data_IF_620751119270
#
_entry.id   IF_620751119270
#
_cell.length_a   1.000
_cell.length_b   1.000
_cell.length_c   1.000
_cell.angle_alpha   90.00
_cell.angle_beta   90.00
_cell.angle_gamma   90.00
#
_symmetry.space_group_name_H-M   'P 1'
#
loop_
_entity.id
_entity.type
_entity.pdbx_description
1 polymer ?
#
# COMPACT_ATOMS: atom_id res chain seq x y z
N UNK A 1 9.14 -69.22 -31.88
CA UNK A 1 7.91 -68.83 -31.29
C UNK A 1 9.03 -68.89 -29.80
N UNK A 2 9.28 -68.07 -29.38
CA UNK A 2 10.11 -67.57 -28.03
C UNK A 2 9.23 -67.47 -26.80
N UNK A 3 9.35 -68.36 -25.86
CA UNK A 3 8.54 -68.62 -24.55
C UNK A 3 9.14 -67.74 -23.47
N UNK A 4 8.47 -66.11 -23.51
CA UNK A 4 8.86 -65.49 -22.03
C UNK A 4 8.20 -66.02 -20.55
N UNK A 5 9.57 -66.66 -20.20
CA UNK A 5 9.30 -66.83 -18.88
C UNK A 5 8.98 -65.47 -17.94
N UNK A 6 7.56 -66.04 -16.74
CA UNK A 6 7.09 -65.09 -16.12
C UNK A 6 8.15 -65.18 -14.70
N UNK A 7 8.78 -63.59 -14.59
CA UNK A 7 9.67 -63.82 -13.00
C UNK A 7 7.98 -63.61 -11.90
N UNK A 8 8.26 -64.54 -11.22
CA UNK A 8 7.07 -65.04 -10.21
C UNK A 8 6.90 -63.83 -9.31
N UNK A 9 7.71 -63.80 -8.50
CA UNK A 9 8.38 -62.86 -7.47
C UNK A 9 9.28 -61.36 -7.71
N UNK A 10 8.60 -60.01 -8.22
CA UNK A 10 9.33 -58.68 -7.77
C UNK A 10 8.77 -58.25 -6.53
N UNK A 11 9.79 -57.46 -6.52
CA UNK A 11 10.00 -56.59 -4.88
C UNK A 11 8.82 -55.52 -5.19
N UNK A 12 7.64 -55.89 -4.37
CA UNK A 12 6.74 -55.05 -4.16
C UNK A 12 7.95 -53.39 -3.88
N UNK A 13 7.90 -52.94 -4.53
CA UNK A 13 7.89 -51.27 -4.77
C UNK A 13 6.95 -50.57 -3.74
N UNK A 14 6.94 -49.72 -2.61
CA UNK A 14 6.00 -48.83 -2.18
C UNK A 14 6.31 -47.39 -2.44
N UNK A 15 5.51 -47.50 -3.91
CA UNK A 15 5.12 -46.02 -4.02
C UNK A 15 3.73 -46.21 -3.77
N UNK A 16 3.58 -44.56 -3.70
CA UNK A 16 1.83 -44.20 -3.57
C UNK A 16 1.09 -44.43 -4.63
N UNK A 17 -0.39 -44.71 -4.36
CA UNK A 17 -0.86 -45.48 -5.57
C UNK A 17 -1.55 -44.28 -6.01
N UNK A 18 -1.26 -43.43 -6.03
CA UNK A 18 -1.13 -41.86 -6.26
C UNK A 18 -0.59 -42.15 -7.76
N UNK A 19 0.44 -42.36 -7.52
CA UNK A 19 1.72 -42.34 -9.08
C UNK A 19 0.87 -43.48 -9.97
N UNK A 20 0.48 -44.40 -9.38
CA UNK A 20 0.32 -45.88 -9.99
C UNK A 20 -0.99 -45.95 -11.14
N UNK A 21 -1.82 -45.68 -10.15
CA UNK A 21 -3.40 -45.68 -10.75
C UNK A 21 -3.80 -43.78 -11.74
N UNK A 22 -3.93 -43.99 -12.80
CA UNK A 22 -4.09 -43.68 -13.61
C UNK A 22 -5.68 -42.15 -13.20
N UNK A 23 -6.92 -43.08 -12.68
CA UNK A 23 -7.89 -43.06 -12.45
C UNK A 23 -7.21 -41.54 -10.93
N UNK A 24 -6.63 -42.42 -10.45
CA UNK A 24 -5.99 -41.40 -8.77
C UNK A 24 -5.44 -40.23 -9.37
N UNK A 25 -5.07 -40.42 -10.14
CA UNK A 25 -3.90 -39.19 -10.60
C UNK A 25 -4.90 -37.91 -11.14
N UNK A 26 -6.06 -38.54 -11.27
CA UNK A 26 -7.08 -37.18 -12.32
C UNK A 26 -7.73 -36.97 -11.14
N UNK A 27 -8.24 -37.44 -9.87
CA UNK A 27 -8.84 -36.86 -8.64
C UNK A 27 -8.08 -35.97 -8.04
N UNK A 28 -7.14 -36.26 -7.93
CA UNK A 28 -5.89 -35.01 -6.93
C UNK A 28 -5.71 -34.01 -8.00
N UNK A 29 -5.73 -34.11 -9.52
CA UNK A 29 -5.62 -32.83 -10.07
C UNK A 29 -6.84 -31.96 -9.45
N UNK A 30 -6.22 -30.87 -9.53
CA UNK A 30 -7.15 -29.18 -8.78
C UNK A 30 -7.05 -28.80 -10.15
N UNK A 31 -8.61 -29.26 -10.96
CA UNK A 31 -8.76 -28.84 -12.12
C UNK A 31 -9.32 -27.42 -12.17
N UNK A 32 -8.53 -26.65 -11.54
CA UNK A 32 -9.52 -24.72 -11.49
C UNK A 32 -8.41 -24.37 -12.55
N UNK A 33 -9.04 -23.63 -13.32
CA UNK A 33 -9.23 -23.55 -14.72
C UNK A 33 -8.40 -22.31 -14.46
N UNK A 34 -8.65 -21.48 -13.33
CA UNK A 34 -7.95 -20.42 -12.91
C UNK A 34 -5.93 -20.29 -12.74
N UNK A 35 -5.53 -21.42 -12.98
CA UNK A 35 -4.29 -22.38 -12.64
C UNK A 35 -3.78 -22.25 -14.10
N UNK A 36 -3.77 -22.42 -15.25
CA UNK A 36 -4.03 -23.08 -16.18
C UNK A 36 -2.96 -22.21 -17.13
N UNK A 37 -2.95 -20.44 -16.74
CA UNK A 37 -2.26 -20.07 -17.02
C UNK A 37 -1.32 -19.57 -16.64
N UNK A 38 -0.64 -19.94 -15.27
CA UNK A 38 0.61 -19.70 -14.23
C UNK A 38 1.78 -19.68 -15.44
N UNK A 39 1.71 -20.60 -16.23
CA UNK A 39 3.07 -21.28 -16.69
C UNK A 39 3.32 -20.24 -18.23
N UNK A 40 2.22 -19.42 -18.61
CA UNK A 40 2.60 -18.74 -19.96
C UNK A 40 3.02 -17.48 -19.75
N UNK A 41 4.71 -17.33 -20.15
CA UNK A 41 5.38 -15.76 -19.34
C UNK A 41 4.49 -15.00 -20.25
N UNK A 42 4.44 -13.93 -19.61
CA UNK A 42 3.72 -12.46 -20.15
C UNK A 42 4.38 -11.66 -21.48
N UNK A 43 3.11 -11.79 -22.12
CA UNK A 43 3.90 -11.09 -23.20
C UNK A 43 4.51 -10.02 -22.89
N UNK A 44 5.61 -9.91 -23.18
CA UNK A 44 6.54 -8.40 -23.10
C UNK A 44 5.40 -7.34 -23.91
N UNK A 45 4.49 -6.79 -23.00
CA UNK A 45 4.28 -5.13 -24.61
C UNK A 45 5.32 -4.75 -24.49
N UNK A 46 5.63 -4.55 -26.08
CA UNK A 46 6.46 -3.72 -26.71
C UNK A 46 5.52 -2.41 -26.80
N UNK A 47 5.89 -1.74 -25.60
CA UNK A 47 5.77 -0.36 -25.30
C UNK A 47 6.78 0.22 -25.57
N UNK A 48 6.98 0.76 -27.08
CA UNK A 48 7.95 1.83 -27.12
C UNK A 48 7.21 3.19 -27.73
N UNK A 49 7.18 3.11 -26.03
CA UNK A 49 6.87 4.90 -25.80
C UNK A 49 8.46 5.41 -26.44
N UNK A 50 8.50 6.34 -27.61
CA UNK A 50 9.13 6.99 -28.45
C UNK A 50 9.81 8.38 -27.60
N UNK A 51 10.70 8.29 -27.01
CA UNK A 51 10.57 9.64 -26.45
C UNK A 51 11.02 10.78 -27.55
N UNK A 52 10.23 11.43 -27.29
CA UNK A 52 10.21 12.88 -28.50
C UNK A 52 11.27 13.95 -27.73
N UNK A 53 12.27 13.43 -28.15
CA UNK A 53 13.18 14.41 -28.63
C UNK A 53 12.73 15.40 -29.50
N UNK A 54 12.34 16.37 -29.36
CA UNK A 54 13.09 17.93 -30.11
C UNK A 54 12.18 19.19 -29.57
N UNK A 55 12.80 20.05 -28.71
CA UNK A 55 12.43 21.25 -28.86
C UNK A 55 13.28 21.94 -29.85
N UNK A 56 12.14 22.06 -30.76
CA UNK A 56 12.38 23.58 -32.02
C UNK A 56 11.35 24.04 -32.33
N UNK A 57 10.84 25.34 -32.08
CA UNK A 57 10.30 25.75 -32.83
C UNK A 57 9.91 25.96 -34.02
N UNK A 58 9.45 24.90 -34.62
CA UNK A 58 9.92 25.35 -36.06
C UNK A 58 8.23 26.09 -36.34
N UNK A 59 7.45 27.15 -36.52
CA UNK A 59 6.30 27.78 -36.64
C UNK A 59 5.89 26.90 -38.30
N UNK A 60 5.79 25.94 -38.50
CA UNK A 60 4.77 25.25 -39.40
C UNK A 60 3.88 25.97 -39.54
N UNK A 61 3.37 27.00 -40.88
CA UNK A 61 2.46 28.18 -41.06
C UNK A 61 1.10 26.54 -40.94
N UNK A 62 -0.13 27.44 -40.37
CA UNK A 62 -0.87 26.64 -40.10
C UNK A 62 -1.53 25.80 -41.25
N UNK A 63 -1.77 25.04 -41.61
CA UNK A 63 -2.53 24.66 -43.04
C UNK A 63 -4.03 25.26 -43.18
N UNK A 64 -4.49 26.18 -44.18
CA UNK A 64 -5.87 26.44 -44.22
C UNK A 64 -6.63 25.40 -43.72
N UNK A 65 -7.45 25.16 -42.64
CA UNK A 65 -8.36 24.19 -42.12
C UNK A 65 -9.83 25.05 -43.33
N UNK A 66 -10.52 24.28 -43.82
CA UNK A 66 -11.23 24.99 -44.59
C UNK A 66 -12.95 23.73 -43.82
N UNK A 67 -13.83 24.53 -43.43
CA UNK A 67 -15.09 24.05 -42.88
C UNK A 67 -16.20 23.58 -43.86
N UNK A 68 -16.99 22.59 -43.71
CA UNK A 68 -17.62 21.38 -44.76
C UNK A 68 -18.49 22.64 -45.20
N UNK A 69 -18.85 24.17 -44.88
CA UNK A 69 -19.28 25.09 -45.87
C UNK A 69 -18.76 26.04 -47.03
N UNK A 70 -17.21 25.94 -46.93
CA UNK A 70 -16.13 26.32 -47.69
C UNK A 70 -15.74 25.58 -48.70
N UNK A 71 -16.31 24.23 -48.91
CA UNK A 71 -16.45 22.98 -49.79
C UNK A 71 -17.87 22.96 -50.99
N UNK A 72 -18.69 24.13 -50.25
CA UNK A 72 -20.10 23.70 -51.06
C UNK A 72 -20.77 22.56 -50.82
N UNK A 73 -20.13 21.79 -49.69
CA UNK A 73 -20.85 20.12 -49.59
C UNK A 73 -22.16 19.99 -49.16
N UNK A 74 -22.95 19.50 -49.74
CA UNK A 74 -24.75 19.14 -49.61
C UNK A 74 -24.49 18.70 -48.24
N UNK A 75 -25.46 19.19 -47.35
CA UNK A 75 -25.65 19.33 -45.85
C UNK A 75 -26.89 18.29 -46.40
N UNK A 76 -26.05 16.84 -45.65
CA UNK A 76 -26.82 15.45 -45.48
C UNK A 76 -27.79 15.76 -44.18
N UNK A 77 -29.06 15.25 -44.22
CA UNK A 77 -30.24 15.18 -43.26
C UNK A 77 -29.50 14.34 -42.81
N UNK A 78 -28.70 14.90 -41.60
CA UNK A 78 -28.20 14.44 -40.21
C UNK A 78 -29.03 14.07 -39.09
N UNK A 79 -29.71 13.15 -38.89
CA UNK A 79 -30.84 13.56 -37.90
C UNK A 79 -30.78 14.12 -36.56
N UNK A 80 -31.88 15.61 -37.51
CA UNK A 80 -32.49 16.20 -36.21
C UNK A 80 -32.74 15.31 -35.07
N UNK A 81 -32.11 15.61 -33.77
CA UNK A 81 -32.19 15.19 -32.64
C UNK A 81 -33.39 14.65 -32.42
N UNK A 82 -33.98 13.44 -32.00
CA UNK A 82 -35.39 12.43 -32.22
C UNK A 82 -35.80 13.74 -31.36
N UNK A 83 -36.94 13.52 -31.94
CA UNK A 83 -38.26 14.91 -30.83
C UNK A 83 -38.11 13.67 -29.23
N UNK A 84 -37.30 14.04 -28.62
CA UNK A 84 -37.99 13.45 -27.01
C UNK A 84 -36.04 13.37 -26.28
N UNK A 85 -35.14 13.31 -27.44
CA UNK A 85 -33.83 13.26 -26.63
C UNK A 85 -33.22 14.70 -26.27
N UNK A 86 -33.51 15.16 -25.30
CA UNK A 86 -33.41 16.35 -24.43
C UNK A 86 -31.99 15.90 -23.97
N UNK A 87 -30.33 16.37 -24.39
CA UNK A 87 -29.89 16.24 -24.01
C UNK A 87 -29.83 17.29 -22.92
N UNK A 88 -30.31 17.05 -21.61
CA UNK A 88 -29.56 17.74 -20.32
C UNK A 88 -28.78 18.46 -19.77
N UNK A 89 -28.26 19.62 -20.46
CA UNK A 89 -26.81 20.39 -19.96
C UNK A 89 -26.30 20.15 -18.47
N UNK A 90 -27.72 19.95 -17.31
CA UNK A 90 -27.18 19.91 -16.31
C UNK A 90 -28.23 19.29 -15.42
N UNK A 91 -27.69 17.65 -14.78
CA UNK A 91 -28.31 17.14 -14.52
C UNK A 91 -29.98 17.30 -13.80
N UNK A 92 -30.61 16.52 -13.20
CA UNK A 92 -32.09 16.74 -12.95
C UNK A 92 -31.94 18.14 -11.36
N UNK A 93 -31.96 19.00 -11.20
CA UNK A 93 -32.03 20.13 -9.93
C UNK A 93 -32.43 18.94 -8.98
N UNK A 94 -31.12 18.36 -7.61
CA UNK A 94 -31.61 17.88 -6.58
C UNK A 94 -31.35 16.69 -6.76
N UNK A 95 -31.25 16.23 -7.40
CA UNK A 95 -30.44 14.45 -7.29
C UNK A 95 -29.30 14.63 -7.79
N UNK A 96 -28.22 14.84 -6.49
CA UNK A 96 -26.79 13.98 -6.19
C UNK A 96 -26.99 12.69 -6.61
N UNK A 97 -25.81 12.44 -6.34
CA UNK A 97 -26.06 10.55 -6.67
C UNK A 97 -25.30 10.28 -5.55
N UNK A 98 -24.43 10.93 -5.28
CA UNK A 98 -23.57 11.10 -3.98
C UNK A 98 -22.94 12.17 -3.55
N UNK A 99 -22.52 12.62 -2.62
CA UNK A 99 -21.28 13.59 -2.38
C UNK A 99 -20.07 13.05 -2.52
N UNK A 100 -19.21 14.10 -2.90
CA UNK A 100 -17.86 14.10 -3.69
C UNK A 100 -16.76 13.27 -2.53
N UNK A 101 -16.94 12.93 -1.08
CA UNK A 101 -16.53 12.28 0.48
C UNK A 101 -17.08 10.70 0.11
N UNK A 102 -18.36 10.62 -0.25
CA UNK A 102 -19.58 9.41 -0.22
C UNK A 102 -18.64 9.18 -1.75
N UNK A 103 -18.35 9.12 -2.82
CA UNK A 103 -18.32 9.08 -3.82
C UNK A 103 -16.50 8.06 -3.50
N UNK A 104 -15.71 8.76 -2.75
CA UNK A 104 -14.29 8.58 -2.80
C UNK A 104 -14.14 7.44 -1.77
N UNK A 105 -15.04 7.47 -0.14
CA UNK A 105 -14.86 6.22 0.43
C UNK A 105 -15.73 5.11 -0.35
N UNK A 106 -16.64 5.29 -1.32
CA UNK A 106 -17.28 3.57 -1.81
C UNK A 106 -16.04 3.46 -3.08
N UNK A 107 -14.94 4.18 -4.05
CA UNK A 107 -14.13 4.21 -4.31
C UNK A 107 -12.96 3.51 -3.52
N UNK A 108 -12.55 3.82 -2.68
CA UNK A 108 -11.41 3.48 -1.67
C UNK A 108 -11.61 2.28 -0.96
N UNK A 109 -13.16 1.56 -0.73
CA UNK A 109 -13.42 0.52 -0.30
C UNK A 109 -13.45 -0.54 -1.00
N UNK A 110 -14.65 -0.54 -2.35
CA UNK A 110 -14.33 -1.05 -3.58
C UNK A 110 -12.67 -1.63 -4.31
N UNK A 111 -12.23 -0.97 -4.54
CA UNK A 111 -10.40 -1.03 -3.95
C UNK A 111 -9.90 -1.75 -3.22
N UNK A 112 -10.07 -1.65 -2.22
CA UNK A 112 -9.72 -2.49 -1.47
C UNK A 112 -9.77 -3.99 -1.30
N UNK A 113 -11.34 -3.83 -1.66
CA UNK A 113 -11.32 -5.72 -1.31
C UNK A 113 -11.50 -6.09 -2.43
N UNK A 114 -11.42 -5.48 -4.17
CA UNK A 114 -10.66 -5.85 -5.05
C UNK A 114 -9.18 -6.33 -5.10
N UNK A 115 -8.45 -5.79 -4.59
CA UNK A 115 -7.28 -5.35 -4.14
C UNK A 115 -7.18 -7.02 -3.95
N UNK A 116 -7.54 -7.19 -2.37
CA UNK A 116 -7.50 -7.99 -1.59
C UNK A 116 -8.04 -9.35 -2.12
N UNK A 117 -8.69 -9.58 -3.32
CA UNK A 117 -9.40 -10.79 -4.07
C UNK A 117 -7.93 -11.01 -5.32
N UNK A 118 -7.59 -10.10 -5.32
CA UNK A 118 -6.89 -10.58 -6.80
C UNK A 118 -5.16 -9.82 -6.53
N UNK A 119 -4.80 -9.59 -5.18
CA UNK A 119 -3.79 -9.95 -4.73
C UNK A 119 -2.87 -11.15 -4.74
N UNK A 120 -1.60 -10.55 -5.50
CA UNK A 120 -0.83 -12.11 -6.04
C UNK A 120 -0.36 -12.54 -4.43
N UNK A 121 -0.04 -13.72 -4.23
CA UNK A 121 0.35 -14.26 -2.57
C UNK A 121 1.77 -13.70 -1.95
N UNK A 122 2.63 -13.11 -3.19
CA UNK A 122 3.88 -12.21 -3.10
C UNK A 122 3.80 -10.95 -2.14
N UNK A 123 2.53 -10.18 -2.66
CA UNK A 123 2.03 -8.91 -2.87
C UNK A 123 1.52 -8.93 -1.05
N UNK A 124 0.61 -9.69 -0.84
CA UNK A 124 -0.32 -9.92 0.26
C UNK A 124 0.79 -10.50 1.34
N UNK A 125 1.50 -11.39 1.02
CA UNK A 125 3.35 -11.16 2.09
C UNK A 125 4.14 -9.92 2.69
N UNK A 126 4.26 -9.59 1.30
CA UNK A 126 5.29 -7.79 1.80
C UNK A 126 4.11 -6.84 2.23
N UNK A 127 2.95 -6.94 1.97
CA UNK A 127 1.86 -6.05 3.28
C UNK A 127 1.86 -6.58 4.25
N UNK A 128 1.88 -7.90 4.86
CA UNK A 128 2.09 -8.55 5.82
C UNK A 128 3.47 -8.20 6.47
N UNK A 129 4.54 -8.65 6.03
CA UNK A 129 5.88 -8.00 6.64
C UNK A 129 6.06 -6.49 6.40
N UNK A 130 5.04 -5.56 6.07
CA UNK A 130 5.62 -4.16 6.18
C UNK A 130 4.57 -3.53 7.29
N UNK A 131 3.42 -4.65 7.89
CA UNK A 131 2.71 -4.29 8.97
C UNK A 131 3.78 -5.23 10.20
N UNK A 132 4.33 -5.78 9.93
CA UNK A 132 5.05 -6.66 10.98
C UNK A 132 6.06 -5.60 11.59
N UNK A 133 6.82 -4.77 10.52
CA UNK A 133 8.11 -4.26 10.45
C UNK A 133 7.50 -2.77 11.23
N UNK A 134 6.52 -2.12 11.23
CA UNK A 134 5.98 -1.09 11.85
C UNK A 134 5.05 -1.45 12.81
N UNK A 135 5.23 -2.39 13.47
CA UNK A 135 4.44 -2.78 14.54
C UNK A 135 5.98 -3.20 15.49
N UNK A 136 7.34 -3.44 15.17
CA UNK A 136 8.17 -3.97 15.45
C UNK A 136 8.97 -2.35 16.04
N UNK A 137 9.10 -1.46 14.66
CA UNK A 137 9.43 -0.22 15.05
C UNK A 137 8.58 1.11 16.29
N UNK A 138 7.20 0.71 16.52
CA UNK A 138 5.83 0.99 17.41
C UNK A 138 6.49 0.51 18.70
N UNK A 139 6.58 -0.92 18.78
CA UNK A 139 7.40 -1.54 20.15
C UNK A 139 8.66 -0.57 20.63
N UNK A 140 9.32 -0.48 19.53
CA UNK A 140 11.06 -0.42 19.81
C UNK A 140 10.83 0.85 20.69
N UNK A 141 9.84 1.70 19.81
CA UNK A 141 9.84 3.25 20.18
C UNK A 141 8.81 3.40 21.84
N UNK A 142 8.03 2.42 21.80
CA UNK A 142 7.78 2.41 23.21
C UNK A 142 8.67 2.05 24.27
N UNK A 143 9.29 1.33 23.97
CA UNK A 143 10.58 0.35 24.51
C UNK A 143 11.40 1.70 25.34
N UNK A 144 12.16 2.12 24.31
CA UNK A 144 12.82 3.39 24.45
C UNK A 144 12.54 4.30 25.11
N UNK A 145 10.49 4.78 24.79
CA UNK A 145 10.36 6.13 25.87
C UNK A 145 10.06 5.32 27.28
N UNK A 146 9.80 4.00 27.51
CA UNK A 146 9.78 3.22 28.77
C UNK A 146 11.63 3.76 29.65
N UNK A 147 12.27 2.98 29.36
CA UNK A 147 13.99 3.13 29.62
C UNK A 147 14.29 4.66 29.60
N UNK A 148 14.32 5.91 28.59
CA UNK A 148 14.32 6.90 28.75
C UNK A 148 13.38 7.37 30.34
N UNK A 149 12.23 7.46 30.38
CA UNK A 149 11.10 7.57 31.57
C UNK A 149 12.23 7.11 32.82
N UNK A 150 12.88 6.05 32.91
CA UNK A 150 13.08 4.77 34.16
C UNK A 150 14.76 5.68 34.21
N UNK A 151 15.45 6.05 33.64
CA UNK A 151 16.62 6.56 33.45
C UNK A 151 16.59 7.75 33.93
N UNK A 152 15.74 8.73 33.30
CA UNK A 152 15.26 10.07 34.00
C UNK A 152 15.08 9.79 35.73
N UNK A 153 14.04 8.96 35.76
CA UNK A 153 13.29 9.19 37.23
C UNK A 153 14.61 8.83 38.58
N UNK A 154 15.64 7.49 37.94
CA UNK A 154 16.61 7.36 38.14
C UNK A 154 17.48 8.34 38.66
N UNK A 155 18.02 8.68 37.58
CA UNK A 155 19.12 9.90 37.53
C UNK A 155 18.95 11.43 38.45
N UNK A 156 17.03 11.89 38.84
CA UNK A 156 16.34 12.55 39.65
C UNK A 156 16.86 11.82 41.40
N UNK A 157 16.36 10.70 41.48
CA UNK A 157 16.75 9.87 42.98
C UNK A 157 18.18 10.08 42.88
N UNK A 158 19.01 9.90 41.95
CA UNK A 158 20.47 9.62 42.63
C UNK A 158 21.21 11.62 43.03
N UNK A 159 20.38 12.30 42.43
CA UNK A 159 20.15 13.97 42.70
C UNK A 159 19.97 14.25 43.83
N UNK A 160 18.46 13.97 44.41
CA UNK A 160 18.40 13.95 45.07
C UNK A 160 19.12 13.44 46.32
N UNK A 161 19.42 12.00 46.47
CA UNK A 161 20.83 11.18 47.33
C UNK A 161 21.59 12.30 47.72
N UNK A 162 22.45 12.21 46.56
CA UNK A 162 23.92 13.28 46.84
C UNK A 162 23.28 14.98 47.70
N UNK A 163 22.04 15.62 47.37
CA UNK A 163 21.98 16.66 47.55
C UNK A 163 21.94 16.30 49.13
N UNK A 164 21.00 15.22 49.83
CA UNK A 164 20.70 15.37 51.62
C UNK A 164 21.91 14.21 52.17
N UNK A 165 23.20 14.28 51.60
CA UNK A 165 24.28 13.63 52.02
C UNK A 165 24.82 14.63 52.20
N UNK A 166 25.36 15.21 53.11
CA UNK A 166 26.65 16.63 53.37
C UNK A 166 27.96 16.07 53.08
N UNK A 167 28.28 15.89 52.16
CA UNK A 167 29.96 15.84 51.98
C UNK A 167 30.27 16.89 52.57
N UNK A 168 31.06 16.46 53.82
CA UNK A 168 32.39 17.28 54.59
C UNK A 168 33.63 16.87 53.17
N UNK A 169 33.89 18.27 52.54
CA UNK A 169 35.21 19.10 52.66
C UNK A 169 35.16 19.65 51.36
N UNK A 170 35.95 21.18 51.35
CA UNK A 170 36.22 21.82 50.69
C UNK A 170 36.64 21.44 49.44
N UNK A 171 36.06 22.50 48.13
CA UNK A 171 36.49 23.64 47.41
C UNK A 171 36.28 24.17 46.52
N UNK A 172 36.86 25.15 45.99
CA UNK A 172 36.28 26.52 45.91
C UNK A 172 35.63 26.56 44.43
N UNK A 173 34.52 27.84 44.33
CA UNK A 173 34.14 28.76 43.13
C UNK A 173 32.80 28.98 42.30
N UNK A 174 32.95 30.08 42.19
CA UNK A 174 32.09 30.75 41.38
C UNK A 174 30.33 30.62 41.12
N UNK A 175 29.56 31.46 41.84
CA UNK A 175 28.71 32.37 41.33
C UNK A 175 27.26 31.92 40.60
N UNK A 176 26.53 32.35 41.81
CA UNK A 176 25.44 33.41 41.10
C UNK A 176 24.42 33.58 42.77
N UNK A 177 24.60 35.03 42.47
CA UNK A 177 23.73 35.67 43.60
C UNK A 177 22.10 36.34 42.64
N UNK A 178 21.32 34.80 43.33
CA UNK A 178 20.03 35.60 43.17
C UNK A 178 19.39 36.08 44.04
N UNK A 179 19.09 37.22 44.19
CA UNK A 179 18.43 38.11 45.69
C UNK A 179 16.95 37.58 45.66
N UNK A 180 16.46 36.99 46.97
CA UNK A 180 15.67 36.97 47.68
C UNK A 180 15.46 37.34 49.02
N UNK A 181 14.63 38.76 48.98
CA UNK A 181 14.11 39.47 49.92
C UNK A 181 13.17 38.47 50.83
N UNK A 182 13.74 39.01 52.70
CA UNK A 182 13.15 38.60 53.65
C UNK A 182 11.31 38.11 53.67
N UNK A 183 11.09 37.21 54.16
CA UNK A 183 9.53 37.54 54.74
C UNK A 183 9.11 37.75 55.63
N UNK A 184 8.59 39.05 56.36
CA UNK A 184 7.86 38.93 57.61
C UNK A 184 7.27 37.86 58.24
N UNK A 185 7.63 37.73 59.61
CA UNK A 185 6.73 37.16 60.36
C UNK A 185 6.17 37.15 61.46
N UNK A 186 5.08 36.72 61.40
CA UNK A 186 3.51 37.89 62.54
C UNK A 186 3.84 36.85 63.45
N UNK A 187 4.14 37.46 64.86
CA UNK A 187 4.20 36.40 66.03
C UNK A 187 2.83 36.31 66.94
N UNK A 188 2.53 35.15 67.32
CA UNK A 188 0.93 35.80 67.68
C UNK A 188 1.59 35.80 69.29
N UNK A 189 0.87 36.39 70.16
CA UNK A 189 0.79 36.52 71.57
C UNK A 189 -0.23 35.79 72.39
#
# INVERSE_FOLDING_TARGET
>A
MTKKTKKVNGTRSIEPDVFRDENAKNQLAINNKNYDNSKLKPKAGKNRVSKSTTGKNTKAKKQPVYSEKDLDLPKLNTAINPEGVKLAKRGKKGKKFADEDAMMRIMKSVSQTVDSKNASKLEKARQLEEIREAKRKEMERKEQEKEERLSQKKSELRKKRKKSTPLRDDDDSNNDKKLTKPKKKVSFA
#
